data_IF_337189709160
#
_entry.id   IF_337189709160
#
_cell.length_a   1.000
_cell.length_b   1.000
_cell.length_c   1.000
_cell.angle_alpha   90.00
_cell.angle_beta   90.00
_cell.angle_gamma   90.00
#
_symmetry.space_group_name_H-M   'P 1'
#
loop_
_entity.id
_entity.type
_entity.pdbx_description
1 polymer ?
#
# COMPACT_ATOMS: atom_id res chain seq x y z
N UNK A 1 8.74 1.22 6.03
CA UNK A 1 9.17 2.91 6.33
C UNK A 1 10.09 3.30 7.32
N UNK A 2 9.57 2.60 8.73
CA UNK A 2 10.39 2.71 9.84
C UNK A 2 11.91 2.27 9.27
N UNK A 3 12.18 1.07 9.47
CA UNK A 3 13.19 0.60 8.91
C UNK A 3 14.56 1.02 8.06
N UNK A 4 13.62 1.61 6.82
CA UNK A 4 14.39 2.83 5.84
C UNK A 4 14.96 3.76 6.43
N UNK A 5 14.31 4.46 7.16
CA UNK A 5 14.50 5.66 8.28
C UNK A 5 15.45 5.06 8.96
N UNK A 6 15.44 4.62 9.65
CA UNK A 6 16.29 4.38 10.86
C UNK A 6 18.10 3.85 10.57
N UNK A 7 17.88 3.07 9.33
CA UNK A 7 19.07 2.74 8.67
C UNK A 7 19.41 3.78 8.36
N UNK A 8 19.08 5.22 7.78
CA UNK A 8 19.86 6.64 7.23
C UNK A 8 19.91 7.53 8.23
N UNK A 9 19.53 7.29 9.38
CA UNK A 9 19.79 8.32 10.53
C UNK A 9 20.85 9.42 10.37
N UNK A 10 21.98 8.36 10.11
CA UNK A 10 23.21 9.21 10.26
C UNK A 10 23.19 10.61 9.03
N UNK A 11 22.96 9.75 7.44
CA UNK A 11 23.00 10.37 7.07
C UNK A 11 21.89 12.24 7.16
N UNK A 12 21.08 11.85 7.60
CA UNK A 12 19.68 12.71 8.66
C UNK A 12 20.14 13.88 8.88
N UNK A 13 21.05 13.52 10.16
CA UNK A 13 21.64 14.10 11.41
C UNK A 13 23.07 14.67 10.17
N UNK A 14 23.48 14.83 9.67
CA UNK A 14 24.82 15.51 8.88
C UNK A 14 23.64 16.37 7.78
N UNK A 15 22.19 16.17 7.26
CA UNK A 15 21.92 17.44 7.29
C UNK A 15 21.27 18.64 8.02
N UNK A 16 20.95 18.12 8.94
CA UNK A 16 20.87 18.64 9.84
C UNK A 16 21.69 19.50 10.64
N UNK A 17 23.24 18.96 11.01
CA UNK A 17 24.14 19.60 10.79
C UNK A 17 24.94 21.07 10.43
N UNK A 18 24.07 20.38 8.90
CA UNK A 18 24.53 21.47 7.66
C UNK A 18 23.69 22.85 7.68
N UNK A 19 22.43 22.87 8.52
CA UNK A 19 21.25 23.61 8.57
C UNK A 19 20.33 23.57 8.10
N UNK A 20 19.28 21.60 7.47
CA UNK A 20 17.95 21.67 7.33
C UNK A 20 17.54 22.16 9.04
N UNK A 21 16.42 22.24 8.61
CA UNK A 21 15.87 22.19 9.94
C UNK A 21 14.61 21.02 10.07
N UNK A 22 13.89 20.56 11.10
CA UNK A 22 13.55 19.41 11.31
C UNK A 22 12.01 19.68 10.48
N UNK A 23 11.55 20.64 10.16
CA UNK A 23 10.47 20.78 9.49
C UNK A 23 10.79 20.11 7.83
N UNK A 24 12.00 21.05 7.53
CA UNK A 24 12.58 20.53 5.95
C UNK A 24 12.31 19.12 5.88
N UNK A 25 13.16 18.58 6.81
CA UNK A 25 13.92 16.99 6.72
C UNK A 25 12.32 16.23 7.01
N UNK A 26 11.40 16.82 7.79
CA UNK A 26 9.96 15.72 7.74
C UNK A 26 9.41 16.10 6.39
N UNK A 27 9.55 17.02 5.80
CA UNK A 27 8.87 17.27 4.42
C UNK A 27 9.68 16.65 3.27
N UNK A 28 10.65 16.12 3.33
CA UNK A 28 11.56 15.36 2.60
C UNK A 28 11.29 13.99 2.68
N UNK A 29 11.27 13.06 3.74
CA UNK A 29 10.73 11.77 4.08
C UNK A 29 9.62 11.58 3.96
N UNK A 30 8.51 12.40 4.00
CA UNK A 30 7.17 12.88 3.91
C UNK A 30 6.93 12.27 2.40
N UNK A 31 7.66 12.93 1.74
CA UNK A 31 7.54 12.93 0.47
C UNK A 31 8.05 11.80 -0.72
N UNK A 32 9.12 10.98 0.50
CA UNK A 32 9.78 9.92 -0.11
C UNK A 32 8.67 8.89 -0.14
N UNK A 33 7.96 8.85 0.80
CA UNK A 33 7.34 8.57 1.27
C UNK A 33 5.88 8.20 0.62
N UNK A 34 5.80 9.26 0.21
CA UNK A 34 4.51 9.87 -1.03
C UNK A 34 4.82 8.98 -2.53
N UNK A 35 6.15 9.60 -3.05
CA UNK A 35 6.78 8.65 -4.08
C UNK A 35 6.83 6.82 -3.96
N UNK A 36 7.45 6.60 -2.80
CA UNK A 36 6.84 4.87 -2.84
C UNK A 36 5.58 4.37 -2.84
N UNK A 37 4.51 5.06 -2.26
CA UNK A 37 3.02 4.62 -1.60
C UNK A 37 2.72 4.70 -3.54
N UNK A 38 2.82 5.69 -4.25
CA UNK A 38 2.64 6.18 -5.48
C UNK A 38 2.91 4.83 -6.29
N UNK A 39 4.16 4.63 -6.65
CA UNK A 39 4.92 3.73 -7.12
C UNK A 39 4.53 2.32 -6.99
N UNK A 40 4.15 2.10 -5.58
CA UNK A 40 4.17 0.95 -4.77
C UNK A 40 2.05 0.78 -5.74
N UNK A 41 1.54 1.57 -5.31
CA UNK A 41 -0.16 1.43 -5.86
C UNK A 41 0.19 1.22 -7.23
N UNK A 42 1.06 2.24 -8.22
CA UNK A 42 0.77 1.55 -9.69
C UNK A 42 1.39 0.30 -10.27
N UNK A 43 2.82 0.11 -9.48
CA UNK A 43 3.02 -1.23 -9.51
C UNK A 43 1.88 -2.67 -8.98
N UNK A 44 1.10 -1.97 -7.70
CA UNK A 44 0.02 -3.21 -7.83
C UNK A 44 -1.49 -3.09 -8.46
N UNK A 45 -1.62 -2.01 -8.94
CA UNK A 45 -2.35 -2.02 -9.83
C UNK A 45 -2.10 -2.51 -11.21
N UNK A 46 -0.88 -3.03 -11.79
CA UNK A 46 -0.31 -3.28 -12.99
C UNK A 46 -0.56 -5.24 -12.59
N UNK A 47 0.26 -5.44 -11.73
CA UNK A 47 0.20 -6.96 -11.27
C UNK A 47 -1.47 -7.45 -11.10
N UNK A 48 -1.95 -6.93 -10.55
CA UNK A 48 -3.92 -6.73 -10.40
C UNK A 48 -4.80 -6.91 -11.49
N UNK A 49 -3.86 -6.16 -12.63
CA UNK A 49 -5.14 -6.52 -14.02
C UNK A 49 -5.36 -7.80 -14.21
N UNK A 50 -4.40 -8.22 -14.33
CA UNK A 50 -4.09 -9.28 -15.49
C UNK A 50 -4.94 -10.68 -15.02
N UNK A 51 -4.58 -10.62 -13.82
CA UNK A 51 -5.55 -11.78 -13.16
C UNK A 51 -7.10 -11.38 -13.23
N UNK A 52 -7.55 -10.68 -12.75
CA UNK A 52 -8.92 -9.67 -12.75
C UNK A 52 -9.45 -9.64 -14.18
N UNK A 53 -8.64 -9.45 -15.23
CA UNK A 53 -9.53 -9.99 -16.37
C UNK A 53 -9.40 -11.18 -16.66
N UNK A 54 -8.55 -12.35 -15.86
CA UNK A 54 -9.36 -13.50 -16.39
C UNK A 54 -10.30 -14.36 -15.40
N UNK A 55 -10.16 -13.68 -14.19
CA UNK A 55 -11.39 -13.86 -13.54
C UNK A 55 -12.61 -13.28 -13.99
N UNK A 56 -12.67 -12.35 -14.36
CA UNK A 56 -13.92 -11.53 -15.06
C UNK A 56 -14.31 -12.66 -16.52
N UNK A 57 -13.47 -12.86 -16.87
CA UNK A 57 -14.13 -13.89 -18.39
C UNK A 57 -14.35 -14.91 -17.99
N UNK A 58 -13.63 -15.81 -16.93
CA UNK A 58 -13.52 -16.89 -17.31
C UNK A 58 -14.61 -17.59 -16.18
N UNK A 59 -15.09 -16.86 -14.96
CA UNK A 59 -15.18 -17.05 -13.69
C UNK A 59 -14.73 -18.45 -13.17
N UNK A 60 -15.17 -18.15 -12.14
CA UNK A 60 -14.89 -19.76 -11.51
C UNK A 60 -16.01 -20.41 -11.68
N UNK A 61 -15.61 -21.65 -11.38
CA UNK A 61 -16.71 -22.74 -11.73
C UNK A 61 -16.85 -23.59 -10.42
N UNK A 62 -17.92 -23.34 -9.76
CA UNK A 62 -18.04 -24.21 -8.44
C UNK A 62 -19.05 -25.05 -8.43
N UNK A 63 -19.64 -25.33 -9.80
CA UNK A 63 -20.05 -26.38 -10.02
C UNK A 63 -19.95 -27.86 -9.14
N UNK A 64 -18.58 -27.69 -9.15
CA UNK A 64 -17.97 -29.31 -8.01
C UNK A 64 -17.97 -29.01 -6.46
N UNK A 65 -18.50 -27.66 -5.87
CA UNK A 65 -19.21 -28.04 -4.69
C UNK A 65 -20.18 -27.41 -4.21
N UNK A 66 -21.26 -27.51 -5.21
CA UNK A 66 -22.52 -26.96 -5.09
C UNK A 66 -23.25 -28.64 -5.54
N UNK A 67 -23.47 -29.23 -4.18
CA UNK A 67 -24.77 -30.94 -4.80
C UNK A 67 -26.06 -30.11 -5.69
N UNK A 68 -26.37 -31.06 -6.53
CA UNK A 68 -27.26 -30.65 -7.79
C UNK A 68 -28.95 -30.95 -7.28
N UNK A 69 -29.24 -31.01 -6.06
CA UNK A 69 -30.35 -30.20 -5.63
C UNK A 69 -30.54 -29.16 -4.91
N UNK A 70 -29.28 -28.04 -5.35
CA UNK A 70 -29.36 -26.67 -5.10
C UNK A 70 -29.01 -25.88 -6.29
N UNK A 71 -28.92 -26.54 -7.17
CA UNK A 71 -28.47 -25.58 -8.50
C UNK A 71 -29.66 -25.25 -9.36
N UNK A 72 -30.97 -25.52 -9.13
CA UNK A 72 -32.26 -25.13 -9.27
C UNK A 72 -33.04 -24.68 -8.14
N UNK A 73 -33.50 -23.25 -8.27
CA UNK A 73 -34.51 -22.82 -7.10
C UNK A 73 -35.54 -22.59 -7.75
N UNK A 74 -36.64 -22.73 -7.74
CA UNK A 74 -38.08 -22.62 -8.36
C UNK A 74 -38.19 -22.91 -9.68
N UNK A 75 -37.18 -23.45 -10.62
CA UNK A 75 -37.05 -24.27 -12.02
C UNK A 75 -36.84 -22.95 -12.58
N UNK A 76 -35.63 -21.98 -11.81
CA UNK A 76 -34.51 -21.09 -12.35
C UNK A 76 -33.74 -22.05 -12.17
N UNK A 77 -32.42 -22.23 -13.37
CA UNK A 77 -30.75 -22.89 -13.07
C UNK A 77 -30.06 -21.50 -12.45
N UNK A 78 -29.50 -21.63 -11.61
CA UNK A 78 -28.67 -20.68 -10.85
C UNK A 78 -27.23 -20.85 -11.44
N UNK A 79 -26.56 -19.77 -12.30
CA UNK A 79 -25.20 -19.76 -13.26
C UNK A 79 -24.34 -20.29 -11.49
N UNK A 80 -23.56 -21.31 -12.33
CA UNK A 80 -22.84 -22.25 -11.28
C UNK A 80 -21.20 -21.27 -11.36
N UNK A 81 -21.62 -20.27 -12.36
CA UNK A 81 -20.08 -19.67 -12.41
C UNK A 81 -19.87 -18.11 -11.71
N UNK A 82 -19.41 -17.99 -10.72
CA UNK A 82 -18.85 -17.06 -9.89
C UNK A 82 -18.18 -16.40 -10.90
N UNK A 83 -18.43 -14.65 -11.01
CA UNK A 83 -17.57 -13.65 -11.81
C UNK A 83 -17.20 -12.89 -10.98
N UNK A 84 -16.09 -12.30 -10.72
CA UNK A 84 -15.55 -10.66 -10.23
C UNK A 84 -16.04 -10.10 -10.37
N UNK A 85 -16.52 -9.27 -9.85
CA UNK A 85 -17.33 -7.94 -10.29
C UNK A 85 -16.51 -6.64 -9.35
N UNK A 86 -15.12 -6.26 -9.76
CA UNK A 86 -14.63 -4.98 -9.36
C UNK A 86 -15.75 -4.09 -9.43
N UNK A 87 -16.17 -3.07 -8.11
CA UNK A 87 -16.64 -2.12 -8.63
C UNK A 87 -15.67 -0.44 -8.24
N UNK A 88 -15.74 0.18 -8.99
CA UNK A 88 -14.61 1.56 -8.92
C UNK A 88 -14.78 2.15 -7.65
N UNK A 89 -15.85 2.14 -6.85
CA UNK A 89 -15.78 2.71 -5.77
C UNK A 89 -15.40 2.29 -4.90
N UNK A 90 -14.93 0.57 -5.13
CA UNK A 90 -13.99 -0.09 -3.69
C UNK A 90 -12.50 0.39 -4.48
N UNK A 91 -12.35 0.33 -5.60
CA UNK A 91 -11.19 0.57 -6.05
C UNK A 91 -10.41 1.71 -5.71
N UNK A 92 -10.96 3.01 -5.85
CA UNK A 92 -10.64 4.40 -5.03
C UNK A 92 -10.39 4.08 -3.34
N UNK A 93 -12.00 3.41 -2.59
CA UNK A 93 -11.77 3.12 -1.06
C UNK A 93 -10.34 2.40 -0.63
N UNK A 94 -9.86 1.40 -1.52
CA UNK A 94 -8.87 0.68 -1.48
C UNK A 94 -7.41 1.56 -1.78
N UNK A 95 -7.50 2.03 -2.79
CA UNK A 95 -6.38 2.83 -2.84
C UNK A 95 -6.13 3.93 -1.92
N UNK A 96 -7.07 4.68 -1.69
CA UNK A 96 -7.12 5.34 -0.51
C UNK A 96 -6.71 5.29 0.97
N UNK A 97 -7.16 4.21 0.91
CA UNK A 97 -7.10 3.99 2.59
C UNK A 97 -5.55 3.09 2.53
N UNK A 98 -4.90 2.57 1.49
CA UNK A 98 -3.74 2.13 1.40
C UNK A 98 -2.61 3.46 1.37
N UNK A 99 -2.51 4.38 0.48
CA UNK A 99 -2.33 5.77 0.70
C UNK A 99 -2.43 6.49 2.14
N UNK A 100 -3.55 6.37 2.52
CA UNK A 100 -3.30 6.95 3.81
C UNK A 100 -2.98 6.19 5.45
N UNK A 101 -2.35 4.58 4.65
CA UNK A 101 -2.12 3.91 5.64
C UNK A 101 -0.33 3.76 5.48
N UNK A 102 0.05 4.27 4.41
CA UNK A 102 1.45 4.22 4.11
C UNK A 102 1.92 5.54 4.58
N UNK A 103 1.35 6.70 4.26
CA UNK A 103 1.85 8.19 4.76
C UNK A 103 2.04 7.54 6.37
N UNK A 104 0.70 7.89 7.18
CA UNK A 104 0.60 7.57 8.35
C UNK A 104 1.66 6.85 9.12
N UNK A 105 2.01 5.50 7.72
CA UNK A 105 3.13 4.86 9.14
C UNK A 105 4.26 5.72 9.32
N UNK A 106 4.25 6.45 7.83
CA UNK A 106 5.96 7.41 7.81
C UNK A 106 6.00 8.74 8.80
N UNK A 107 4.67 9.37 9.04
CA UNK A 107 4.50 10.65 10.51
C UNK A 107 5.17 10.34 11.50
N UNK A 108 5.66 9.05 12.13
CA UNK A 108 6.09 8.33 13.34
C UNK A 108 7.68 8.65 13.72
N UNK A 109 8.69 7.68 12.17
CA UNK A 109 9.78 8.03 11.77
C UNK A 109 10.09 9.17 11.61
N UNK A 110 9.27 9.62 10.18
CA UNK A 110 9.92 11.16 9.75
C UNK A 110 9.59 12.35 11.26
N UNK A 111 8.94 11.91 12.66
CA UNK A 111 9.19 13.25 13.05
C UNK A 111 10.38 12.41 14.53
N UNK A 112 10.54 11.28 14.46
CA UNK A 112 11.17 10.92 14.91
C UNK A 112 12.94 11.24 14.21
N UNK A 113 13.01 11.60 13.20
CA UNK A 113 14.38 11.51 12.24
C UNK A 113 14.56 13.22 12.45
N UNK A 114 13.79 14.01 12.41
CA UNK A 114 13.86 15.29 12.31
C UNK A 114 14.27 15.70 14.06
N UNK A 115 13.90 15.16 15.26
CA UNK A 115 14.07 15.18 16.25
C UNK A 115 15.95 14.75 17.14
N UNK A 116 16.17 13.81 15.90
CA UNK A 116 17.63 13.51 15.79
C UNK A 116 18.34 14.70 16.74
N UNK A 117 19.06 14.23 17.72
CA UNK A 117 21.03 15.06 17.89
C UNK A 117 22.02 14.54 16.80
N UNK A 118 21.90 15.93 16.31
CA UNK A 118 23.11 15.54 15.13
C UNK A 118 24.61 14.85 15.78
N UNK A 119 24.90 15.59 16.82
CA UNK A 119 26.05 15.30 17.43
C UNK A 119 25.80 13.19 18.05
N UNK A 120 25.17 13.16 18.75
CA UNK A 120 24.82 11.67 18.73
C UNK A 120 24.40 10.99 17.35
N UNK A 121 24.04 11.12 16.44
CA UNK A 121 23.85 10.37 15.39
C UNK A 121 24.65 10.18 14.48
N UNK A 122 25.65 10.79 14.45
CA UNK A 122 26.82 11.16 13.83
C UNK A 122 27.98 10.26 14.41
N UNK A 123 28.47 10.02 15.93
CA UNK A 123 28.51 8.86 17.01
C UNK A 123 28.20 7.51 16.75
N UNK A 124 27.35 7.27 16.04
CA UNK A 124 26.30 6.02 16.25
C UNK A 124 27.84 4.76 15.13
N UNK A 125 28.34 4.34 15.82
CA UNK A 125 29.15 3.12 15.65
C UNK A 125 29.76 2.31 16.69
#
# INVERSE_FOLDING_TARGET
>A
LFVSVMERLREFGIMLAVGFSPGQLFRLIMIESAWLAIIGLTAAAAVTVGPYLYLASTGIDISGLIPADQMEVAGVGMSTVMRVGIYGENVALIGISALVAILLSGVYPAWRAGQADPVETIRLV
#
